data_IF_036234255393
#
_entry.id   IF_036234255393
#
_cell.length_a   1.000
_cell.length_b   1.000
_cell.length_c   1.000
_cell.angle_alpha   90.00
_cell.angle_beta   90.00
_cell.angle_gamma   90.00
#
_symmetry.space_group_name_H-M   'P 1'
#
loop_
_entity.id
_entity.type
_entity.pdbx_description
1 polymer ?
#
# COMPACT_ATOMS: atom_id res chain seq x y z
N UNK A 1 1.87 14.16 -46.08
CA UNK A 1 2.68 13.57 -44.40
C UNK A 1 1.86 14.10 -43.19
N UNK A 2 0.73 13.16 -42.93
CA UNK A 2 0.62 13.01 -41.18
C UNK A 2 1.51 12.89 -40.25
N UNK A 3 2.32 14.30 -39.38
CA UNK A 3 2.92 13.79 -38.21
C UNK A 3 1.79 12.78 -37.57
N UNK A 4 2.59 12.16 -36.77
CA UNK A 4 2.07 11.39 -35.63
C UNK A 4 1.42 12.65 -34.79
N UNK A 5 0.85 12.53 -33.57
CA UNK A 5 0.50 13.85 -32.28
C UNK A 5 2.01 13.22 -31.77
N UNK A 6 3.15 13.80 -31.41
CA UNK A 6 3.42 13.72 -30.56
C UNK A 6 3.16 13.15 -28.83
N UNK A 7 3.88 12.26 -28.63
CA UNK A 7 3.93 11.65 -27.61
C UNK A 7 4.20 12.76 -26.41
N UNK A 8 2.60 13.29 -25.57
CA UNK A 8 3.29 13.90 -24.76
C UNK A 8 4.40 13.74 -23.72
N UNK A 9 5.04 14.58 -23.76
CA UNK A 9 6.35 14.76 -22.56
C UNK A 9 5.74 14.27 -21.15
N UNK A 10 6.81 13.51 -21.18
CA UNK A 10 6.13 12.44 -19.42
C UNK A 10 6.82 13.87 -18.50
N UNK A 11 5.51 14.25 -17.65
CA UNK A 11 6.25 15.40 -16.73
C UNK A 11 7.56 14.82 -16.22
N UNK A 12 8.59 15.98 -16.46
CA UNK A 12 9.69 16.20 -15.43
C UNK A 12 9.87 16.57 -14.03
N UNK A 13 10.00 15.66 -13.06
CA UNK A 13 10.01 15.84 -12.09
C UNK A 13 8.69 15.10 -10.87
N UNK A 14 8.87 15.21 -9.62
CA UNK A 14 7.32 14.75 -9.04
C UNK A 14 6.32 15.23 -9.08
N UNK A 15 5.17 14.58 -9.42
CA UNK A 15 4.22 14.70 -9.39
C UNK A 15 2.81 14.15 -8.60
N UNK A 16 1.86 15.01 -8.52
CA UNK A 16 1.18 14.48 -7.18
C UNK A 16 0.10 13.24 -8.05
N UNK A 17 0.06 12.30 -6.86
CA UNK A 17 -1.05 10.77 -6.77
C UNK A 17 -1.64 10.78 -6.05
N UNK A 18 -2.80 10.27 -6.29
CA UNK A 18 -3.76 9.86 -5.17
C UNK A 18 -3.43 8.10 -4.87
N UNK A 19 -2.74 7.55 -3.57
CA UNK A 19 -2.77 6.32 -3.59
C UNK A 19 -4.04 5.71 -2.77
N UNK A 20 -4.74 4.60 -3.11
CA UNK A 20 -6.17 4.15 -2.66
C UNK A 20 -5.87 3.02 -2.21
N UNK A 21 -5.78 2.79 -0.16
CA UNK A 21 -5.70 1.32 -0.20
C UNK A 21 -7.17 0.98 -0.26
N UNK A 22 -7.47 -0.32 -0.33
CA UNK A 22 -8.49 -0.74 -0.79
C UNK A 22 -8.92 -2.03 -0.20
N UNK A 23 -7.75 -3.31 0.13
CA UNK A 23 -8.20 -4.11 1.06
C UNK A 23 -7.06 -5.27 1.24
N UNK A 24 -6.76 -6.22 2.29
CA UNK A 24 -6.52 -7.19 2.13
C UNK A 24 -6.75 -8.59 2.62
N UNK A 25 -6.12 -9.24 1.99
CA UNK A 25 -6.32 -10.58 2.60
C UNK A 25 -5.53 -11.09 3.49
N UNK A 26 -5.17 -11.94 4.61
CA UNK A 26 -4.19 -12.12 5.81
C UNK A 26 -4.54 -13.34 5.52
N UNK A 27 -3.81 -14.15 6.53
CA UNK A 27 -3.84 -15.54 7.12
C UNK A 27 -3.84 -15.50 8.17
N UNK A 28 -5.07 -17.22 8.43
CA UNK A 28 -5.29 -16.67 9.76
C UNK A 28 -4.10 -16.51 11.12
N UNK A 29 -3.74 -16.91 11.50
CA UNK A 29 -2.31 -17.38 11.78
C UNK A 29 -0.72 -16.70 11.75
N UNK A 30 0.20 -15.99 12.65
CA UNK A 30 1.32 -16.00 12.42
C UNK A 30 2.06 -17.18 11.90
N UNK A 31 2.89 -16.98 11.31
CA UNK A 31 4.53 -18.26 10.42
C UNK A 31 4.45 -19.24 11.60
N UNK A 32 4.17 -19.23 12.70
CA UNK A 32 4.87 -19.78 14.18
C UNK A 32 3.59 -20.62 14.57
N UNK A 33 2.15 -19.93 14.00
CA UNK A 33 1.34 -21.08 14.40
C UNK A 33 0.62 -20.46 15.53
N UNK A 34 1.47 -19.13 16.36
CA UNK A 34 0.60 -18.23 17.23
C UNK A 34 -0.71 -17.26 16.53
N UNK A 35 -1.60 -16.91 17.27
CA UNK A 35 -2.54 -15.75 17.23
C UNK A 35 -1.81 -14.59 16.83
N UNK A 36 -2.86 -13.98 15.94
CA UNK A 36 -2.33 -12.56 15.97
C UNK A 36 -2.37 -11.52 17.45
N UNK A 37 -4.00 -11.61 17.85
CA UNK A 37 -4.01 -10.96 18.93
C UNK A 37 -3.62 -11.61 20.11
N UNK A 38 -3.91 -11.18 21.20
CA UNK A 38 -3.32 -11.71 23.02
C UNK A 38 -4.98 -12.34 23.40
N UNK A 39 -5.11 -13.43 22.98
CA UNK A 39 -6.70 -13.99 23.16
C UNK A 39 -7.21 -14.78 21.76
N UNK A 40 -6.56 -15.07 21.42
CA UNK A 40 -6.79 -16.05 20.16
C UNK A 40 -7.45 -15.41 18.96
N UNK A 41 -7.21 -14.05 18.94
CA UNK A 41 -7.98 -13.16 17.52
C UNK A 41 -7.38 -12.66 16.66
N UNK A 42 -8.66 -12.54 15.85
CA UNK A 42 -7.47 -12.16 14.02
C UNK A 42 -6.73 -11.11 14.15
N UNK A 43 -6.20 -10.02 13.27
CA UNK A 43 -5.23 -8.99 13.82
C UNK A 43 -6.10 -7.77 13.56
N UNK A 44 -5.90 -6.34 13.94
CA UNK A 44 -5.86 -5.11 13.85
C UNK A 44 -5.18 -4.26 12.40
N UNK A 45 -5.08 -4.77 11.46
CA UNK A 45 -4.29 -4.52 10.63
C UNK A 45 -4.52 -2.52 9.73
N UNK A 46 -3.38 -2.32 9.79
CA UNK A 46 -2.97 -0.93 9.88
C UNK A 46 -2.00 -1.08 8.14
N UNK A 47 -2.28 -0.43 7.09
CA UNK A 47 -1.43 -0.19 6.34
C UNK A 47 -0.73 1.11 6.10
N UNK A 48 0.55 0.99 6.11
CA UNK A 48 1.35 2.08 5.68
C UNK A 48 2.01 2.04 4.25
N UNK A 49 1.98 3.36 3.85
CA UNK A 49 2.79 3.40 2.41
C UNK A 49 3.81 5.11 2.44
N UNK A 50 4.70 5.00 2.27
CA UNK A 50 5.82 5.87 2.49
C UNK A 50 6.11 6.00 1.00
N UNK A 51 6.65 7.50 0.36
CA UNK A 51 7.39 7.43 -0.99
C UNK A 51 8.78 7.66 -0.54
N UNK A 52 9.65 6.52 -0.85
CA UNK A 52 11.30 7.20 -1.04
C UNK A 52 11.54 7.77 -2.13
N UNK A 53 12.57 8.87 -2.02
CA UNK A 53 13.31 9.59 -3.25
C UNK A 53 12.96 10.73 -3.47
N UNK A 54 12.79 11.38 -4.59
CA UNK A 54 13.05 12.81 -4.64
C UNK A 54 11.52 13.10 -4.29
N UNK A 55 10.10 12.36 -4.45
CA UNK A 55 8.86 12.61 -4.22
C UNK A 55 9.12 12.67 -2.56
N UNK A 56 7.57 12.82 -2.01
CA UNK A 56 7.09 13.23 -0.70
C UNK A 56 5.54 12.36 -0.14
N UNK A 57 5.12 12.07 0.90
CA UNK A 57 4.24 11.89 1.52
C UNK A 57 4.34 10.44 1.86
N UNK A 58 3.31 10.59 2.84
CA UNK A 58 2.80 9.23 3.53
C UNK A 58 1.09 8.75 3.36
N UNK A 59 0.44 7.59 3.09
CA UNK A 59 -0.71 7.29 3.04
C UNK A 59 -0.51 6.15 4.58
N UNK A 60 -1.96 6.32 4.88
CA UNK A 60 -1.36 5.47 6.34
C UNK A 60 -3.54 5.64 6.54
N UNK A 61 -3.96 4.20 6.76
CA UNK A 61 -5.29 3.93 6.99
C UNK A 61 -5.79 3.70 8.41
N UNK A 62 -6.99 3.89 8.73
CA UNK A 62 -7.89 3.55 9.88
C UNK A 62 -7.12 2.02 10.14
N UNK A 63 -7.46 1.65 11.39
CA UNK A 63 -7.39 0.49 12.16
C UNK A 63 -8.71 -0.49 11.78
N UNK A 64 -8.67 -1.59 11.24
CA UNK A 64 -9.73 -2.63 10.88
C UNK A 64 -9.66 -3.45 12.10
N UNK A 65 -11.01 -3.53 13.30
CA UNK A 65 -10.68 -4.64 14.04
C UNK A 65 -10.96 -5.79 14.11
N UNK A 66 -10.23 -7.29 14.51
CA UNK A 66 -10.56 -8.39 14.18
C UNK A 66 -10.60 -8.94 12.98
N UNK A 67 -9.78 -8.90 11.90
CA UNK A 67 -10.13 -8.75 10.54
C UNK A 67 -8.71 -9.26 9.54
N UNK A 68 -8.65 -10.66 8.97
CA UNK A 68 -7.97 -11.44 8.27
C UNK A 68 -8.52 -10.68 6.39
N UNK A 69 -9.33 -10.23 6.34
CA UNK A 69 -10.01 -9.77 4.97
C UNK A 69 -10.50 -8.15 5.49
N UNK A 70 -9.61 -6.98 5.68
CA UNK A 70 -9.89 -5.78 5.86
C UNK A 70 -10.03 -5.11 4.89
N UNK A 71 -11.00 -4.65 4.97
CA UNK A 71 -11.59 -3.45 3.61
C UNK A 71 -11.66 -1.67 4.30
N UNK A 72 -10.33 -0.95 3.37
CA UNK A 72 -10.93 0.33 3.65
C UNK A 72 -10.86 1.11 2.75
N UNK A 73 -10.35 1.19 1.80
CA UNK A 73 -10.87 2.38 0.45
C UNK A 73 -10.88 3.75 0.82
N UNK A 74 -9.44 3.33 1.37
CA UNK A 74 -9.30 5.04 2.15
C UNK A 74 -8.23 5.52 1.35
N UNK A 75 -7.35 6.79 0.96
CA UNK A 75 -7.13 7.57 0.24
C UNK A 75 -6.18 8.49 0.45
N UNK A 76 -4.98 8.43 0.31
CA UNK A 76 -4.25 9.97 0.36
C UNK A 76 -3.49 10.88 -0.41
N UNK A 77 -2.80 11.79 -0.68
CA UNK A 77 -2.38 12.41 -1.94
C UNK A 77 -1.08 12.50 -1.20
N UNK A 78 -0.30 12.39 -2.52
CA UNK A 78 1.53 12.27 -2.31
C UNK A 78 1.86 12.44 -3.67
N UNK A 79 3.44 13.06 -3.84
CA UNK A 79 4.03 13.17 -4.56
C UNK A 79 4.60 12.61 -4.49
N UNK A 80 4.91 11.98 -6.24
CA UNK A 80 5.93 10.52 -6.59
C UNK A 80 6.76 10.85 -7.52
N UNK A 81 7.73 10.80 -7.97
CA UNK A 81 8.96 11.05 -8.93
C UNK A 81 8.72 9.35 -9.49
N UNK A 82 9.38 8.94 -11.19
CA UNK A 82 9.39 8.71 -11.69
C UNK A 82 10.62 7.39 -11.36
N UNK A 83 11.00 6.58 -10.75
CA UNK A 83 12.21 5.60 -10.31
C UNK A 83 12.18 5.61 -8.18
N UNK A 84 10.90 6.67 -7.97
CA UNK A 84 11.09 6.29 -6.66
C UNK A 84 10.63 5.24 -6.12
N UNK A 85 10.81 4.73 -4.78
CA UNK A 85 10.30 3.40 -4.33
C UNK A 85 9.67 3.75 -3.07
N UNK A 86 8.21 3.02 -3.58
CA UNK A 86 7.23 2.95 -2.20
C UNK A 86 6.98 1.73 -1.59
N UNK A 87 7.14 2.36 -0.10
CA UNK A 87 7.71 1.70 1.13
C UNK A 87 6.58 1.16 1.94
N UNK A 88 6.00 -0.12 1.62
CA UNK A 88 4.37 -0.55 2.16
C UNK A 88 4.59 -1.63 3.39
N UNK A 89 4.26 -1.18 4.38
CA UNK A 89 3.69 -2.11 5.40
C UNK A 89 2.27 -2.00 5.71
N UNK A 90 2.49 -3.57 6.48
CA UNK A 90 1.06 -3.70 7.33
C UNK A 90 1.64 -4.12 8.68
N UNK A 91 0.58 -3.31 8.93
CA UNK A 91 1.29 -3.50 11.04
C UNK A 91 -0.36 -4.09 11.54
N UNK A 92 -0.27 -5.15 12.89
CA UNK A 92 -1.23 -5.52 13.76
C UNK A 92 -1.32 -4.64 14.44
N UNK A 93 -1.88 -3.71 15.02
CA UNK A 93 -2.40 -2.68 15.67
C UNK A 93 -2.89 -3.23 16.97
N UNK A 94 -1.95 -3.45 17.88
CA UNK A 94 -2.22 -4.06 19.56
C UNK A 94 -2.46 -2.41 20.85
N UNK A 95 -2.92 -3.11 21.90
CA UNK A 95 -2.31 -2.46 23.04
C UNK A 95 -1.26 -2.32 23.49
N UNK A 96 -0.61 -3.20 23.89
CA UNK A 96 1.19 -3.22 24.04
C UNK A 96 1.67 -2.95 23.26
N UNK A 97 2.06 -3.86 21.91
CA UNK A 97 3.09 -3.75 20.87
C UNK A 97 2.56 -4.06 19.90
N UNK A 98 3.00 -2.93 18.90
CA UNK A 98 2.42 -3.26 17.35
C UNK A 98 3.34 -4.42 16.55
N UNK A 99 2.31 -5.73 16.20
CA UNK A 99 3.45 -6.63 15.50
C UNK A 99 3.71 -6.40 14.13
N UNK A 100 4.65 -6.44 13.21
CA UNK A 100 4.80 -6.53 11.86
C UNK A 100 4.04 -7.73 11.07
N UNK A 101 3.43 -7.15 10.18
CA UNK A 101 2.91 -8.70 9.25
C UNK A 101 3.52 -8.62 7.94
N UNK A 102 3.80 -7.60 7.45
CA UNK A 102 4.16 -7.88 6.06
C UNK A 102 4.42 -6.56 5.33
N UNK A 103 5.73 -6.57 4.15
CA UNK A 103 6.12 -5.34 4.07
C UNK A 103 6.99 -5.31 2.42
N UNK A 104 6.78 -4.37 1.84
CA UNK A 104 7.50 -4.75 0.34
C UNK A 104 8.18 -3.07 -0.24
N UNK A 105 8.84 -3.19 -0.88
CA UNK A 105 9.59 -1.63 -1.30
C UNK A 105 9.80 -2.19 -2.99
N UNK A 106 8.95 -1.05 -3.54
CA UNK A 106 8.64 -1.31 -4.76
C UNK A 106 9.04 0.35 -5.50
N UNK A 107 9.56 0.12 -6.73
CA UNK A 107 9.90 0.88 -7.69
C UNK A 107 8.66 1.70 -7.95
N UNK A 108 8.27 2.94 -8.09
CA UNK A 108 7.17 3.50 -8.51
C UNK A 108 7.52 3.75 -10.31
N UNK A 109 6.54 2.76 -11.49
CA UNK A 109 6.75 2.91 -12.63
C UNK A 109 5.96 3.84 -13.51
N UNK A 110 4.57 3.26 -13.07
CA UNK A 110 3.40 4.06 -13.21
C UNK A 110 2.03 3.70 -12.33
N UNK A 111 1.31 4.51 -12.55
CA UNK A 111 0.08 4.61 -11.89
C UNK A 111 -1.06 3.04 -12.57
N UNK A 112 -2.39 3.04 -11.51
CA UNK A 112 -2.56 1.69 -12.02
C UNK A 112 -2.80 0.78 -10.60
N UNK A 113 -3.77 -0.16 -10.60
CA UNK A 113 -4.33 -1.23 -9.78
C UNK A 113 -3.03 -2.03 -9.55
N UNK A 114 -2.28 -1.96 -7.97
CA UNK A 114 -1.13 -3.02 -7.58
C UNK A 114 -1.83 -4.15 -6.73
N UNK A 115 -1.11 -4.97 -6.88
CA UNK A 115 -1.67 -6.57 -5.90
C UNK A 115 -0.44 -7.35 -5.53
N UNK A 116 -0.04 -6.91 -4.33
CA UNK A 116 0.97 -7.70 -3.59
C UNK A 116 0.77 -9.01 -2.76
N UNK A 117 2.00 -9.61 -2.97
CA UNK A 117 1.82 -11.06 -2.17
C UNK A 117 2.71 -10.94 -1.53
N UNK A 118 2.64 -11.55 -0.20
CA UNK A 118 3.72 -11.54 0.86
C UNK A 118 4.60 -13.12 0.55
N UNK A 119 5.88 -13.05 0.19
CA UNK A 119 6.75 -13.97 0.12
C UNK A 119 6.70 -14.98 1.04
N UNK A 120 6.72 -14.18 2.43
CA UNK A 120 6.56 -14.85 4.16
C UNK A 120 5.57 -15.47 3.72
N UNK A 121 3.88 -15.65 3.16
CA UNK A 121 2.86 -16.09 3.59
C UNK A 121 2.33 -15.34 4.65
N UNK A 122 2.49 -13.83 5.04
CA UNK A 122 1.59 -13.54 6.16
C UNK A 122 0.44 -12.92 5.41
N UNK A 123 0.73 -12.54 3.96
CA UNK A 123 -0.38 -11.90 3.20
C UNK A 123 -0.23 -12.63 2.26
N UNK A 124 -1.74 -13.26 1.82
CA UNK A 124 -2.37 -13.67 0.37
C UNK A 124 -2.38 -12.63 -0.83
N UNK A 125 -2.86 -11.70 -0.27
CA UNK A 125 -3.00 -10.09 -1.36
C UNK A 125 -3.35 -8.78 -0.76
N UNK A 126 -2.41 -7.86 -1.38
CA UNK A 126 -2.73 -6.80 -0.47
C UNK A 126 -2.99 -5.42 -1.93
N UNK A 127 -4.44 -4.89 -1.74
CA UNK A 127 -4.58 -4.49 -3.12
C UNK A 127 -4.81 -2.57 -2.89
N UNK A 128 -4.12 -2.41 -3.58
CA UNK A 128 -4.11 -0.64 -3.48
C UNK A 128 -4.05 -0.08 -5.38
N UNK A 129 -4.77 0.95 -5.15
CA UNK A 129 -4.95 1.67 -6.59
C UNK A 129 -3.82 2.79 -6.39
N UNK A 130 -2.95 3.35 -7.57
CA UNK A 130 -2.43 4.74 -7.80
C UNK A 130 -3.08 5.07 -8.81
N UNK A 131 -3.25 6.23 -8.93
CA UNK A 131 -4.39 7.19 -9.92
C UNK A 131 -3.30 8.77 -9.81
N UNK A 132 -3.75 9.22 -11.01
CA UNK A 132 -2.87 10.49 -11.19
C UNK A 132 -4.15 11.40 -10.88
N UNK A 133 -3.81 12.62 -9.37
CA UNK A 133 -4.70 13.55 -8.90
C UNK A 133 -5.42 14.30 -9.68
N UNK A 134 -4.80 14.44 -11.00
CA UNK A 134 -5.53 15.42 -12.08
C UNK A 134 -6.77 14.58 -13.16
N UNK A 135 -7.18 13.21 -12.46
CA UNK A 135 -7.68 12.21 -13.34
C UNK A 135 -9.40 12.48 -12.75
N UNK A 136 -9.37 13.47 -13.08
CA UNK A 136 -11.33 14.10 -12.90
C UNK A 136 -11.99 14.01 -14.15
#
# INVERSE_FOLDING_TARGET
MVQAPARAEEPVGPQPYTITIVSADLVPSKPDGRPWDAGDGPPDPVVVVSVKGAGVGTVRTTKKQDSIAPVWRESGQVTINRGDHLSISIIDKDLADDDFIAGWDMEFSRPGRQRLADPTHSVNELIFDIASADAK
#
